data_IF_586780042093
#
_entry.id   IF_586780042093
#
_cell.length_a   1.000
_cell.length_b   1.000
_cell.length_c   1.000
_cell.angle_alpha   90.00
_cell.angle_beta   90.00
_cell.angle_gamma   90.00
#
_symmetry.space_group_name_H-M   'P 1'
#
loop_
_entity.id
_entity.type
_entity.pdbx_description
1 polymer ?
#
# COMPACT_ATOMS: atom_id res chain seq x y z
N UNK A 1 49.66 51.14 -16.38
CA UNK A 1 49.23 49.75 -16.42
C UNK A 1 48.15 49.37 -15.74
N UNK A 2 46.82 48.79 -15.61
CA UNK A 2 45.66 48.22 -15.13
C UNK A 2 45.28 49.37 -14.09
N UNK A 3 43.94 49.87 -14.25
CA UNK A 3 42.41 51.02 -13.80
C UNK A 3 42.04 49.79 -12.75
N UNK A 4 41.35 50.59 -11.40
CA UNK A 4 40.61 49.91 -10.44
C UNK A 4 39.28 50.37 -10.49
N UNK A 5 38.97 49.55 -11.46
CA UNK A 5 37.40 49.51 -11.66
C UNK A 5 36.52 48.05 -11.51
N UNK A 6 37.42 46.74 -11.08
CA UNK A 6 36.40 46.26 -10.97
C UNK A 6 36.88 45.59 -9.26
N UNK A 7 36.03 46.29 -8.70
CA UNK A 7 35.24 45.96 -7.46
C UNK A 7 33.93 45.22 -7.53
N UNK A 8 34.34 44.19 -7.26
CA UNK A 8 33.04 43.27 -6.91
C UNK A 8 31.55 43.10 -6.99
N UNK A 9 30.74 43.07 -8.35
CA UNK A 9 29.94 43.03 -8.25
C UNK A 9 29.20 41.33 -8.22
N UNK A 10 29.93 40.57 -7.55
CA UNK A 10 28.95 39.30 -7.66
C UNK A 10 28.07 39.01 -6.59
N UNK A 11 27.10 39.69 -7.33
CA UNK A 11 25.81 39.61 -6.73
C UNK A 11 25.47 37.84 -6.25
N UNK A 12 25.31 37.58 -5.57
CA UNK A 12 24.91 36.34 -5.25
C UNK A 12 23.30 36.36 -5.22
N UNK A 13 22.92 35.89 -6.75
CA UNK A 13 21.31 35.68 -6.82
C UNK A 13 21.40 34.26 -6.61
N UNK A 14 21.20 34.08 -4.91
CA UNK A 14 19.95 32.85 -4.60
C UNK A 14 18.74 33.40 -5.19
N UNK A 15 19.11 32.58 -6.62
CA UNK A 15 17.48 32.25 -7.01
C UNK A 15 16.68 31.26 -5.76
N UNK A 16 15.92 31.71 -5.03
CA UNK A 16 15.30 30.81 -3.83
C UNK A 16 14.45 29.75 -4.81
N UNK A 17 15.16 28.44 -4.28
CA UNK A 17 14.56 26.81 -4.51
C UNK A 17 13.10 27.29 -4.14
N UNK A 18 12.43 27.37 -5.05
CA UNK A 18 10.92 27.32 -5.21
C UNK A 18 10.74 25.80 -4.68
N UNK A 19 10.61 25.44 -3.27
CA UNK A 19 10.23 24.21 -2.95
C UNK A 19 8.47 24.86 -2.85
N UNK A 20 8.01 24.38 -3.80
CA UNK A 20 6.36 24.49 -3.68
C UNK A 20 6.47 22.92 -4.43
N UNK A 21 6.67 21.96 -2.88
CA UNK A 21 6.17 20.74 -3.03
C UNK A 21 5.09 20.33 -1.74
N UNK A 22 3.65 20.22 -1.68
CA UNK A 22 3.22 19.43 -2.47
C UNK A 22 1.70 20.26 -2.97
N UNK A 23 1.18 19.90 -3.55
CA UNK A 23 -0.43 19.92 -4.40
C UNK A 23 -1.29 18.59 -4.49
N UNK A 24 -1.06 17.61 -3.66
CA UNK A 24 -1.50 16.36 -3.52
C UNK A 24 -0.37 15.31 -2.22
N UNK A 25 -1.33 14.72 -1.76
CA UNK A 25 -1.15 14.14 -1.55
C UNK A 25 -0.33 12.71 -1.06
N UNK A 26 1.17 12.42 -0.45
CA UNK A 26 2.54 11.40 -0.98
C UNK A 26 1.98 10.51 0.01
N UNK A 27 1.83 9.27 0.36
CA UNK A 27 1.20 7.81 1.04
C UNK A 27 2.52 7.34 1.85
N UNK A 28 3.84 7.73 0.97
CA UNK A 28 4.99 7.13 1.49
C UNK A 28 5.23 8.02 3.07
N UNK A 29 5.15 9.53 2.69
CA UNK A 29 5.03 10.32 3.19
C UNK A 29 4.73 10.26 4.63
N UNK A 30 3.25 9.81 4.10
CA UNK A 30 1.85 9.92 5.22
C UNK A 30 1.80 8.42 6.35
N UNK A 31 2.66 7.66 5.83
CA UNK A 31 3.25 6.56 6.32
C UNK A 31 4.48 6.93 7.73
N UNK A 32 5.25 8.10 6.91
CA UNK A 32 6.17 8.51 8.17
C UNK A 32 5.43 9.83 9.22
N UNK A 33 4.70 9.83 8.27
CA UNK A 33 4.13 11.41 9.06
C UNK A 33 3.30 11.06 10.78
N UNK A 34 2.68 9.35 10.09
CA UNK A 34 2.19 8.81 11.43
C UNK A 34 2.63 8.11 12.15
N UNK A 35 4.23 7.95 11.74
CA UNK A 35 5.20 7.90 12.88
C UNK A 35 5.90 8.58 13.89
N UNK A 36 6.04 9.30 12.38
CA UNK A 36 7.15 10.71 13.24
C UNK A 36 6.18 11.70 14.49
N UNK A 37 5.17 11.75 13.81
CA UNK A 37 3.83 12.89 14.58
C UNK A 37 3.05 12.03 15.87
N UNK A 38 3.92 10.49 15.94
CA UNK A 38 3.52 9.97 17.54
C UNK A 38 2.39 9.04 16.87
N UNK A 39 1.71 9.20 15.96
CA UNK A 39 0.12 8.69 16.39
C UNK A 39 -0.15 7.03 16.27
N UNK A 40 0.88 6.51 15.66
CA UNK A 40 1.61 5.28 15.80
C UNK A 40 1.35 4.73 17.19
N UNK A 41 1.76 5.41 18.39
CA UNK A 41 2.40 4.85 19.87
C UNK A 41 0.93 4.58 20.37
N UNK A 42 -0.56 5.02 19.71
CA UNK A 42 -1.83 4.93 20.67
C UNK A 42 -2.61 3.77 19.58
N UNK A 43 -2.10 4.29 18.42
CA UNK A 43 -3.33 3.51 17.18
C UNK A 43 -2.07 2.73 15.99
N UNK A 44 -3.05 1.85 15.91
CA UNK A 44 -2.47 0.41 15.26
C UNK A 44 -2.85 0.38 13.56
N UNK A 45 -2.00 0.36 12.74
CA UNK A 45 -2.49 0.82 11.23
C UNK A 45 -2.00 -0.80 10.73
N UNK A 46 -3.31 -1.30 10.05
CA UNK A 46 -3.36 -2.85 9.95
C UNK A 46 -2.72 -3.77 10.38
N UNK A 47 -3.40 -3.09 11.62
CA UNK A 47 -2.73 -4.60 12.65
C UNK A 47 -1.62 -4.09 13.28
N UNK A 48 -0.61 -3.22 13.07
CA UNK A 48 0.91 -3.32 13.21
C UNK A 48 1.11 -1.96 14.29
N UNK A 49 1.33 -1.84 15.06
CA UNK A 49 2.01 -0.59 16.25
C UNK A 49 0.85 -1.22 16.94
N UNK A 50 0.14 0.48 17.55
CA UNK A 50 -0.41 0.79 19.02
C UNK A 50 -0.26 0.59 20.43
N UNK A 51 -1.70 0.78 21.07
CA UNK A 51 -1.96 0.93 22.41
C UNK A 51 -3.39 1.18 22.16
N UNK A 52 -3.90 1.77 23.39
CA UNK A 52 -5.29 1.70 24.08
C UNK A 52 -6.67 1.73 22.46
N UNK A 53 -5.56 2.16 21.51
CA UNK A 53 -6.99 3.44 20.56
C UNK A 53 -7.10 2.41 19.42
N UNK A 54 -8.10 2.68 18.84
CA UNK A 54 -8.70 1.89 17.59
C UNK A 54 -7.73 2.06 16.11
N UNK A 55 -7.67 0.48 15.55
CA UNK A 55 -6.96 0.83 13.99
C UNK A 55 -7.14 1.79 13.33
N UNK A 56 -6.51 2.57 12.88
CA UNK A 56 -6.57 3.75 11.78
C UNK A 56 -6.90 3.14 10.32
N UNK A 57 -6.67 1.87 10.41
CA UNK A 57 -7.44 1.32 8.98
C UNK A 57 -8.86 0.62 9.16
N UNK A 58 -9.29 0.86 10.37
CA UNK A 58 -10.94 -0.14 10.33
C UNK A 58 -11.84 0.94 9.83
N UNK A 59 -12.28 0.31 8.92
CA UNK A 59 -13.67 0.55 7.98
C UNK A 59 -14.69 1.14 8.43
N UNK A 60 -15.03 1.20 9.65
CA UNK A 60 -16.20 1.68 10.66
C UNK A 60 -16.34 2.62 10.76
N UNK A 61 -15.76 3.70 10.32
CA UNK A 61 -15.35 5.00 10.14
C UNK A 61 -15.99 5.39 9.35
N UNK A 62 -17.66 5.46 8.73
CA UNK A 62 -17.91 6.45 7.57
C UNK A 62 -17.72 6.81 6.42
N UNK A 63 -18.06 7.20 4.98
CA UNK A 63 -17.47 7.69 4.28
C UNK A 63 -16.29 7.99 4.36
N UNK A 64 -15.31 7.86 3.67
CA UNK A 64 -13.45 7.87 4.24
C UNK A 64 -13.56 9.01 3.03
N UNK A 65 -13.58 10.50 3.30
CA UNK A 65 -13.37 11.99 2.56
C UNK A 65 -12.68 12.57 2.93
N UNK A 66 -12.26 13.75 2.76
CA UNK A 66 -11.59 14.74 2.72
C UNK A 66 -12.46 15.23 4.40
N UNK A 67 -13.91 15.91 4.07
CA UNK A 67 -14.82 16.43 4.91
C UNK A 67 -15.12 14.92 6.16
N UNK A 68 -14.97 13.93 5.75
CA UNK A 68 -15.03 13.35 6.91
C UNK A 68 -14.12 12.71 7.95
N UNK A 69 -13.42 12.76 7.60
CA UNK A 69 -11.80 12.57 8.16
C UNK A 69 -11.38 13.61 8.90
N UNK A 70 -11.81 15.01 8.47
CA UNK A 70 -11.47 16.09 9.48
C UNK A 70 -12.54 16.22 10.14
N UNK A 71 -13.79 15.70 10.41
CA UNK A 71 -14.91 15.65 11.14
C UNK A 71 -14.16 14.72 12.41
N UNK A 72 -14.08 14.01 12.04
CA UNK A 72 -13.13 12.47 13.24
C UNK A 72 -12.42 12.81 13.75
N UNK A 73 -11.69 13.83 13.16
CA UNK A 73 -10.43 14.10 14.02
C UNK A 73 -10.61 15.54 14.37
N UNK A 74 -11.27 16.27 14.28
CA UNK A 74 -11.67 17.47 14.63
C UNK A 74 -12.57 16.92 16.12
N UNK A 75 -12.98 15.89 16.15
CA UNK A 75 -14.65 15.81 17.06
C UNK A 75 -13.13 14.54 18.21
N UNK A 76 -12.23 13.98 17.45
CA UNK A 76 -11.60 13.09 18.41
C UNK A 76 -10.02 13.84 19.33
N UNK A 77 -9.78 15.41 18.68
CA UNK A 77 -8.91 16.10 19.33
C UNK A 77 -8.63 16.30 20.28
N UNK A 78 -9.57 16.39 21.17
CA UNK A 78 -9.64 16.92 22.51
C UNK A 78 -9.29 15.55 23.86
N UNK A 79 -10.03 14.31 23.29
CA UNK A 79 -9.88 13.13 23.78
C UNK A 79 -8.10 12.59 23.16
N UNK A 80 -7.64 12.98 22.20
CA UNK A 80 -6.09 12.52 21.90
C UNK A 80 -5.27 13.07 22.86
N UNK A 81 -5.57 14.47 22.53
CA UNK A 81 -4.56 15.49 23.42
C UNK A 81 -4.73 15.23 25.03
N UNK A 82 -6.00 15.06 25.64
CA UNK A 82 -6.10 14.39 26.77
C UNK A 82 -5.20 13.18 27.20
N UNK A 83 -5.29 12.32 26.57
CA UNK A 83 -4.53 11.22 26.57
C UNK A 83 -2.94 11.49 25.91
N UNK A 84 -2.49 12.47 25.57
CA UNK A 84 -1.11 12.55 24.47
C UNK A 84 -1.11 13.27 26.14
N UNK A 85 -1.56 13.93 26.80
CA UNK A 85 -0.68 15.25 27.92
C UNK A 85 -0.75 13.84 29.13
N UNK A 86 -1.72 12.85 29.39
CA UNK A 86 -1.33 12.05 30.28
C UNK A 86 -0.41 11.20 30.65
N UNK A 87 0.19 11.37 29.09
CA UNK A 87 1.38 10.52 29.06
C UNK A 87 2.36 11.55 29.02
N UNK A 88 2.57 12.50 29.49
CA UNK A 88 3.45 13.80 29.50
C UNK A 88 4.34 14.43 27.88
N UNK A 89 3.08 14.36 26.96
CA UNK A 89 3.30 14.64 25.51
C UNK A 89 2.51 15.52 25.15
N UNK A 90 2.73 16.78 24.45
CA UNK A 90 2.14 17.48 23.41
C UNK A 90 1.97 17.25 22.27
N UNK A 91 1.07 17.20 21.92
CA UNK A 91 0.59 17.47 20.16
C UNK A 91 1.34 18.38 19.68
N UNK A 92 2.74 17.52 18.89
CA UNK A 92 3.12 18.34 18.11
C UNK A 92 2.67 18.80 16.64
N UNK A 93 2.88 20.23 16.10
CA UNK A 93 2.14 20.87 15.03
C UNK A 93 2.22 19.78 13.82
N UNK A 94 1.14 19.76 12.71
CA UNK A 94 1.09 18.86 11.70
C UNK A 94 0.98 20.02 10.39
N UNK A 95 1.60 19.78 10.01
CA UNK A 95 1.75 20.71 8.01
C UNK A 95 0.40 20.43 8.03
N UNK A 96 -0.20 21.10 6.85
CA UNK A 96 -0.79 21.10 6.14
C UNK A 96 -0.60 19.77 4.56
N UNK A 97 0.59 19.93 4.75
CA UNK A 97 1.25 18.67 3.52
C UNK A 97 1.61 17.29 4.86
N UNK A 98 2.10 17.50 5.71
CA UNK A 98 1.80 16.08 6.83
C UNK A 98 -0.19 15.76 6.66
N UNK A 99 -1.01 16.57 7.04
CA UNK A 99 -2.23 16.07 6.62
C UNK A 99 -2.84 15.28 5.52
N UNK A 100 -2.39 16.03 4.30
CA UNK A 100 -2.53 15.66 2.74
C UNK A 100 -1.95 14.58 2.73
N UNK A 101 -0.94 14.00 3.31
CA UNK A 101 0.08 13.01 3.14
C UNK A 101 -0.55 11.60 3.52
N UNK A 102 -0.90 11.73 5.04
CA UNK A 102 -1.46 11.28 6.37
C UNK A 102 -3.03 10.62 5.65
N UNK A 103 -4.02 11.95 4.81
CA UNK A 103 -4.58 11.23 4.15
C UNK A 103 -4.65 10.47 2.87
N UNK A 104 -3.93 10.72 2.24
CA UNK A 104 -3.94 9.93 0.98
C UNK A 104 -3.13 8.48 1.61
N UNK A 105 -2.08 8.40 3.01
CA UNK A 105 -1.90 7.27 2.97
C UNK A 105 -3.12 6.22 3.55
N UNK A 106 -3.95 6.82 4.70
CA UNK A 106 -5.07 6.17 4.83
C UNK A 106 -6.04 5.78 3.63
N UNK A 107 -6.33 6.52 2.89
CA UNK A 107 -7.05 6.26 1.90
C UNK A 107 -6.02 5.39 0.94
N UNK A 108 -5.37 5.22 0.77
CA UNK A 108 -4.85 4.34 0.12
C UNK A 108 -4.47 2.51 0.70
N UNK A 109 -4.07 2.88 2.23
CA UNK A 109 -4.69 1.35 2.87
C UNK A 109 -5.80 1.29 3.09
N UNK A 110 -6.82 1.39 3.37
CA UNK A 110 -7.49 1.47 3.53
C UNK A 110 -9.34 1.10 1.69
N UNK A 111 -8.07 1.66 0.77
CA UNK A 111 -8.68 1.48 -0.53
C UNK A 111 -8.86 -0.28 -0.95
N UNK A 112 -7.43 -1.68 -0.72
CA UNK A 112 -7.50 -1.86 -0.57
C UNK A 112 -8.70 -3.30 0.08
N UNK A 113 -9.30 -4.23 -0.72
CA UNK A 113 -10.32 -5.73 -0.07
C UNK A 113 -11.02 -5.29 1.21
N UNK A 114 -11.92 -6.14 1.50
CA UNK A 114 -12.86 -5.69 2.47
C UNK A 114 -12.36 -6.56 3.50
N UNK A 115 -12.23 -6.26 4.77
CA UNK A 115 -12.02 -7.27 5.90
C UNK A 115 -12.57 -8.72 5.60
N UNK A 116 -11.56 -9.44 5.02
CA UNK A 116 -11.60 -11.24 5.18
C UNK A 116 -12.03 -11.98 6.47
N UNK A 117 -13.24 -12.78 6.49
CA UNK A 117 -13.56 -14.07 7.21
C UNK A 117 -12.61 -15.12 7.28
N UNK A 118 -12.10 -15.59 7.60
CA UNK A 118 -11.59 -17.13 8.34
C UNK A 118 -12.49 -18.04 8.08
N UNK A 119 -13.93 -17.78 8.16
CA UNK A 119 -14.55 -19.47 8.37
C UNK A 119 -15.10 -19.08 6.64
N UNK A 120 -15.65 -17.66 6.44
CA UNK A 120 -15.92 -18.04 4.60
C UNK A 120 -14.70 -18.44 4.15
N UNK A 121 -13.89 -17.91 4.18
CA UNK A 121 -12.33 -18.12 3.77
C UNK A 121 -12.09 -19.63 3.87
N UNK A 122 -12.37 -20.69 4.81
CA UNK A 122 -12.16 -21.67 4.35
C UNK A 122 -13.19 -22.69 3.97
N UNK A 123 -14.23 -21.68 4.03
CA UNK A 123 -15.55 -22.50 2.74
C UNK A 123 -15.17 -22.19 0.99
N UNK A 124 -14.87 -20.98 1.32
CA UNK A 124 -14.12 -20.91 -0.41
C UNK A 124 -13.12 -21.97 -0.66
N UNK A 125 -11.97 -22.15 0.07
CA UNK A 125 -10.85 -23.01 0.29
C UNK A 125 -11.46 -24.66 -0.56
N UNK A 126 -12.46 -24.76 -0.06
CA UNK A 126 -13.02 -25.92 0.10
C UNK A 126 -13.81 -25.85 -1.34
N UNK A 127 -15.06 -25.08 -1.43
CA UNK A 127 -15.89 -25.25 -2.56
C UNK A 127 -15.03 -24.68 -3.68
N UNK A 128 -14.06 -23.80 -3.86
CA UNK A 128 -13.23 -23.74 -4.94
C UNK A 128 -12.26 -24.74 -5.27
N UNK A 129 -12.54 -25.74 -4.29
CA UNK A 129 -11.34 -27.30 -4.79
C UNK A 129 -9.73 -26.91 -4.89
N UNK A 130 -9.37 -26.08 -4.09
CA UNK A 130 -8.07 -25.60 -3.76
C UNK A 130 -7.24 -26.86 -3.15
N UNK A 131 -8.36 -27.49 -2.12
CA UNK A 131 -7.25 -28.34 -1.00
C UNK A 131 -7.39 -29.44 -1.80
N UNK A 132 -7.51 -29.84 -3.12
CA UNK A 132 -7.39 -31.11 -3.98
C UNK A 132 -6.26 -30.84 -4.40
N UNK A 133 -4.65 -29.55 -4.79
CA UNK A 133 -3.96 -29.62 -5.11
C UNK A 133 -3.15 -29.31 -3.73
N UNK A 134 -3.74 -28.47 -2.98
CA UNK A 134 -2.76 -27.26 -2.18
C UNK A 134 -3.14 -28.02 -0.43
N UNK A 135 -1.95 -28.78 -0.11
CA UNK A 135 -2.00 -29.28 1.21
C UNK A 135 -2.07 -28.07 2.20
N UNK A 136 -2.87 -28.43 3.35
CA UNK A 136 -2.99 -27.09 4.31
C UNK A 136 -1.91 -27.29 5.58
N UNK A 137 -0.73 -28.48 5.49
CA UNK A 137 -0.29 -28.81 6.25
C UNK A 137 0.94 -29.39 5.57
N UNK A 138 2.23 -29.02 6.11
CA UNK A 138 3.22 -29.40 5.19
C UNK A 138 3.19 -31.22 4.88
N UNK A 139 3.36 -31.31 3.65
CA UNK A 139 3.08 -33.27 3.84
C UNK A 139 4.54 -33.58 3.11
N UNK A 140 4.78 -35.09 3.72
CA UNK A 140 5.85 -34.94 3.04
C UNK A 140 5.69 -35.71 1.74
N UNK A 141 6.62 -35.59 0.52
CA UNK A 141 6.93 -35.41 -0.41
C UNK A 141 6.07 -35.36 -2.04
N UNK A 142 5.93 -35.23 -3.21
CA UNK A 142 5.39 -34.67 -4.12
C UNK A 142 4.12 -34.46 -3.92
N UNK A 143 3.64 -33.32 -3.04
CA UNK A 143 2.02 -32.75 -3.59
C UNK A 143 2.10 -32.29 -5.02
N UNK A 144 0.50 -32.05 -5.65
CA UNK A 144 0.06 -31.57 -6.79
C UNK A 144 0.53 -30.13 -7.21
N UNK A 145 0.28 -29.48 -5.58
CA UNK A 145 0.84 -28.22 -5.63
C UNK A 145 1.47 -27.47 -4.43
N UNK A 146 2.30 -26.49 -4.17
CA UNK A 146 2.80 -26.04 -3.09
C UNK A 146 1.61 -26.53 -2.01
N UNK A 147 2.32 -26.39 -0.78
CA UNK A 147 1.47 -26.59 0.32
C UNK A 147 1.32 -25.18 1.13
N UNK A 148 0.26 -24.82 1.33
CA UNK A 148 -0.17 -23.50 2.21
C UNK A 148 0.43 -22.81 2.83
N UNK A 149 1.48 -24.03 3.63
CA UNK A 149 2.55 -22.98 4.73
C UNK A 149 3.80 -22.44 3.82
N UNK A 150 4.39 -23.06 2.77
CA UNK A 150 5.20 -22.88 1.71
C UNK A 150 4.86 -21.96 0.61
N UNK A 151 3.55 -20.99 0.32
CA UNK A 151 3.09 -19.95 -0.55
C UNK A 151 3.80 -18.80 -0.09
N UNK A 152 4.49 -17.80 -0.49
CA UNK A 152 5.07 -16.67 0.00
C UNK A 152 3.96 -15.33 0.64
N UNK A 153 4.35 -15.09 1.40
CA UNK A 153 3.66 -14.35 2.37
C UNK A 153 2.92 -13.25 1.62
N UNK A 154 1.64 -13.75 1.95
CA UNK A 154 -0.15 -13.13 1.57
C UNK A 154 -0.14 -12.37 2.02
N UNK A 155 0.43 -11.41 3.39
CA UNK A 155 -0.13 -9.95 3.89
C UNK A 155 0.45 -9.11 2.52
N UNK A 156 1.22 -9.45 1.53
CA UNK A 156 0.74 -8.52 0.60
C UNK A 156 -0.16 -8.74 -0.60
N UNK A 157 -0.93 -8.50 -0.63
CA UNK A 157 -2.23 -8.85 -1.95
C UNK A 157 -1.16 -8.45 -3.16
N UNK A 158 -0.47 -7.48 -3.32
CA UNK A 158 0.10 -8.01 -4.60
C UNK A 158 1.15 -9.25 -5.12
N UNK A 159 2.11 -9.41 -3.81
CA UNK A 159 2.75 -10.69 -4.06
C UNK A 159 1.93 -12.09 -4.11
N UNK A 160 0.68 -11.99 -3.84
CA UNK A 160 -0.22 -13.03 -3.89
C UNK A 160 -0.27 -13.23 -5.11
N UNK A 161 -0.84 -12.01 -5.36
CA UNK A 161 -1.56 -11.94 -7.09
C UNK A 161 -0.31 -12.03 -8.22
N UNK A 162 0.94 -11.57 -7.83
CA UNK A 162 1.98 -12.42 -8.83
C UNK A 162 2.21 -13.32 -8.76
N UNK A 163 2.76 -14.56 -7.51
CA UNK A 163 2.71 -15.34 -7.45
C UNK A 163 1.48 -16.35 -7.75
N UNK A 164 0.26 -16.18 -8.10
CA UNK A 164 -0.97 -17.05 -8.52
C UNK A 164 -0.79 -16.48 -10.11
N UNK A 165 -0.42 -15.47 -10.52
CA UNK A 165 -0.04 -15.20 -12.14
C UNK A 165 0.94 -15.99 -12.41
N UNK A 166 1.79 -16.34 -11.92
CA UNK A 166 3.12 -16.85 -12.22
C UNK A 166 2.75 -18.42 -12.29
N UNK A 167 1.81 -18.87 -11.18
CA UNK A 167 1.44 -19.93 -10.92
C UNK A 167 0.19 -20.74 -12.14
N UNK A 168 -0.21 -19.38 -12.40
CA UNK A 168 -2.03 -19.90 -13.48
C UNK A 168 -1.61 -20.59 -13.92
N UNK A 169 -1.11 -21.02 -14.98
CA UNK A 169 -0.82 -21.73 -16.47
C UNK A 169 -0.40 -23.23 -15.78
N UNK A 170 -0.08 -23.55 -14.99
CA UNK A 170 0.33 -25.21 -14.21
C UNK A 170 -1.04 -25.09 -13.33
N UNK A 171 -1.92 -24.26 -12.92
CA UNK A 171 -2.88 -24.54 -12.06
C UNK A 171 -4.22 -24.76 -13.22
N UNK A 172 -4.04 -24.32 -14.35
CA UNK A 172 -4.88 -24.50 -15.51
C UNK A 172 -4.43 -25.92 -16.06
N UNK A 173 -3.47 -26.21 -16.22
CA UNK A 173 -3.24 -27.57 -16.64
C UNK A 173 -4.21 -28.93 -15.64
N UNK A 174 -3.61 -28.69 -14.67
CA UNK A 174 -3.88 -29.66 -13.46
C UNK A 174 -5.18 -29.71 -12.76
N UNK A 175 -6.07 -28.31 -13.12
CA UNK A 175 -7.47 -28.86 -13.01
C UNK A 175 -8.03 -29.01 -14.27
N UNK A 176 -7.90 -28.93 -15.56
CA UNK A 176 -8.08 -29.23 -16.68
C UNK A 176 -7.79 -30.79 -16.68
N UNK A 177 -7.00 -31.37 -16.47
CA UNK A 177 -6.32 -32.54 -15.82
C UNK A 177 -7.59 -33.52 -14.85
N UNK A 178 -7.40 -32.79 -13.99
CA UNK A 178 -8.32 -33.35 -13.06
C UNK A 178 -9.68 -33.18 -13.04
N UNK A 179 -10.54 -32.24 -13.88
CA UNK A 179 -12.05 -32.21 -14.15
C UNK A 179 -12.22 -31.30 -13.33
N UNK A 180 -11.23 -30.50 -12.80
CA UNK A 180 -11.94 -29.71 -11.45
C UNK A 180 -12.33 -28.12 -12.78
N UNK A 181 -13.40 -27.57 -12.58
CA UNK A 181 -13.29 -26.20 -13.41
C UNK A 181 -13.17 -25.03 -12.70
N UNK A 182 -12.15 -24.36 -13.60
CA UNK A 182 -11.80 -22.96 -13.31
C UNK A 182 -12.21 -22.53 -12.13
N UNK A 183 -11.97 -21.97 -11.08
CA UNK A 183 -12.48 -21.19 -9.68
C UNK A 183 -12.47 -19.56 -10.54
N UNK A 184 -13.77 -18.83 -10.80
CA UNK A 184 -14.19 -17.95 -10.47
C UNK A 184 -14.17 -17.25 -9.12
N UNK A 185 -14.07 -15.95 -8.83
CA UNK A 185 -13.88 -15.93 -7.53
C UNK A 185 -14.27 -13.85 -7.38
N UNK A 186 -15.44 -13.75 -6.54
CA UNK A 186 -15.31 -12.47 -6.31
C UNK A 186 -14.24 -12.17 -5.23
N UNK A 187 -14.42 -10.56 -5.32
CA UNK A 187 -13.50 -9.92 -4.17
C UNK A 187 -13.74 -10.21 -2.85
N UNK A 188 -14.59 -10.51 -2.48
CA UNK A 188 -15.06 -10.89 -0.81
C UNK A 188 -14.50 -12.36 -0.38
N UNK A 189 -14.86 -13.74 -1.48
CA UNK A 189 -14.28 -14.74 -1.17
C UNK A 189 -12.56 -14.93 -1.49
N UNK A 190 -12.12 -13.94 -2.29
CA UNK A 190 -10.99 -13.51 -2.04
C UNK A 190 -10.00 -13.20 -1.03
N UNK A 191 -10.40 -12.09 -0.49
CA UNK A 191 -10.37 -11.78 1.12
C UNK A 191 -10.35 -12.52 2.06
N UNK A 192 -11.72 -13.36 2.00
CA UNK A 192 -11.90 -14.51 3.36
C UNK A 192 -11.30 -15.32 2.59
N UNK A 193 -10.75 -15.81 1.78
CA UNK A 193 -9.47 -17.31 1.41
C UNK A 193 -8.51 -16.34 2.06
N UNK A 194 -7.43 -15.15 1.98
CA UNK A 194 -6.26 -14.77 2.41
C UNK A 194 -6.56 -14.33 4.04
N UNK A 195 -7.40 -14.19 4.46
CA UNK A 195 -7.99 -14.11 6.05
C UNK A 195 -7.95 -15.73 6.72
N UNK A 196 -8.33 -16.60 6.06
CA UNK A 196 -8.13 -17.90 6.22
C UNK A 196 -6.74 -18.61 6.16
N UNK A 197 -6.14 -17.83 5.54
CA UNK A 197 -4.82 -18.59 5.28
C UNK A 197 -3.93 -18.12 5.92
N UNK A 198 -3.86 -16.51 6.26
CA UNK A 198 -2.97 -15.92 7.24
C UNK A 198 -3.30 -16.70 8.71
N UNK A 199 -4.94 -16.96 9.06
CA UNK A 199 -4.80 -17.66 10.58
C UNK A 199 -4.65 -19.42 10.72
N UNK A 200 -3.81 -20.08 9.62
CA UNK A 200 -3.34 -21.02 9.94
C UNK A 200 -1.95 -20.94 10.72
N UNK A 201 -1.63 -22.25 11.35
CA UNK A 201 -0.66 -21.96 12.68
C UNK A 201 0.40 -22.33 11.83
N UNK A 202 1.03 -22.76 11.21
CA UNK A 202 1.99 -23.03 10.49
C UNK A 202 2.82 -21.97 9.64
N UNK A 203 2.19 -20.86 10.03
CA UNK A 203 2.22 -19.70 9.05
C UNK A 203 3.44 -19.04 9.77
N UNK A 204 4.85 -18.38 8.89
CA UNK A 204 5.48 -17.75 9.57
C UNK A 204 5.48 -16.60 10.13
N UNK A 205 5.68 -15.47 11.14
CA UNK A 205 5.62 -14.55 11.16
C UNK A 205 5.61 -13.21 10.54
N UNK A 206 4.72 -12.83 10.54
CA UNK A 206 4.53 -11.67 9.76
C UNK A 206 5.68 -10.59 9.78
N UNK A 207 6.05 -10.37 8.49
CA UNK A 207 6.92 -9.55 7.64
C UNK A 207 6.41 -9.13 6.36
N UNK A 208 5.33 -8.41 6.57
CA UNK A 208 5.11 -7.52 5.43
C UNK A 208 5.42 -6.36 4.98
N UNK A 209 6.64 -5.60 4.60
CA UNK A 209 6.85 -4.42 4.21
C UNK A 209 6.07 -3.92 3.08
N UNK A 210 4.79 -2.89 3.48
CA UNK A 210 4.31 -2.02 2.86
C UNK A 210 5.06 -1.18 2.10
N UNK A 211 5.58 -1.77 0.52
CA UNK A 211 6.37 -0.43 0.15
C UNK A 211 5.27 -0.25 -0.78
N UNK A 212 4.77 1.41 -1.09
CA UNK A 212 4.37 1.76 -2.09
C UNK A 212 4.94 2.08 -2.97
N UNK A 213 4.48 1.53 -4.45
CA UNK A 213 5.59 1.24 -5.83
C UNK A 213 5.10 2.29 -6.06
N UNK A 214 6.99 2.85 -6.50
CA UNK A 214 7.47 3.79 -7.07
C UNK A 214 6.72 3.89 -8.62
N UNK A 215 5.54 5.45 -8.49
CA UNK A 215 5.30 5.70 -10.06
C UNK A 215 6.51 5.42 -11.38
N UNK A 216 7.40 6.14 -11.18
CA UNK A 216 8.63 6.30 -12.22
C UNK A 216 9.46 4.52 -12.54
N UNK A 217 9.51 3.72 -11.47
CA UNK A 217 9.85 2.23 -11.50
C UNK A 217 8.63 2.07 -12.31
N UNK A 218 7.25 1.64 -12.13
CA UNK A 218 6.42 1.40 -12.95
C UNK A 218 6.29 1.71 -14.43
N UNK A 219 6.44 2.95 -14.51
CA UNK A 219 6.60 3.73 -16.04
C UNK A 219 8.19 2.53 -16.71
N UNK A 220 8.57 3.03 -16.32
CA UNK A 220 10.22 1.96 -16.40
C UNK A 220 9.50 0.61 -17.04
N UNK A 221 8.85 -0.75 -16.03
CA UNK A 221 8.62 -1.74 -15.75
C UNK A 221 7.58 -1.74 -16.99
N UNK A 222 6.27 -0.49 -17.44
CA UNK A 222 5.69 -0.72 -18.35
C UNK A 222 6.37 -0.67 -20.00
N UNK A 223 6.98 0.19 -19.89
CA UNK A 223 7.92 0.55 -21.51
C UNK A 223 8.64 -0.85 -21.17
N UNK A 224 9.78 -1.43 -20.70
CA UNK A 224 10.69 -2.43 -20.45
C UNK A 224 9.68 -3.92 -21.14
N UNK A 225 8.89 -3.78 -20.55
CA UNK A 225 7.72 -4.98 -20.98
C UNK A 225 7.10 -4.66 -22.56
N UNK A 226 7.47 -3.55 -22.97
CA UNK A 226 6.91 -3.25 -24.41
C UNK A 226 5.36 -2.74 -24.39
N UNK A 227 4.81 -2.88 -23.02
CA UNK A 227 3.11 -2.36 -23.48
C UNK A 227 3.35 -1.10 -24.53
N UNK A 228 3.59 0.09 -23.80
CA UNK A 228 3.98 1.13 -24.66
C UNK A 228 3.33 0.94 -26.38
N UNK A 229 4.18 -0.53 -26.67
CA UNK A 229 3.89 -0.59 -28.24
C UNK A 229 2.34 -0.72 -28.54
N UNK A 230 1.78 -1.24 -27.74
CA UNK A 230 0.05 -1.31 -27.63
C UNK A 230 -0.74 -0.11 -26.98
N UNK A 231 -0.62 0.10 -26.02
CA UNK A 231 -1.39 0.83 -24.83
C UNK A 231 -1.00 2.17 -25.04
N UNK A 232 -1.92 3.25 -25.74
CA UNK A 232 -1.22 4.46 -25.34
C UNK A 232 -1.23 5.13 -23.64
N UNK A 233 -0.67 5.96 -23.31
CA UNK A 233 -0.52 6.84 -22.15
C UNK A 233 -1.58 8.12 -22.42
N UNK A 234 -2.44 8.41 -21.85
CA UNK A 234 -3.54 9.47 -22.67
C UNK A 234 -2.49 10.85 -21.85
N UNK A 235 -2.29 11.61 -22.44
CA UNK A 235 -1.07 13.03 -21.48
C UNK A 235 -1.89 13.99 -21.09
N UNK A 236 -3.56 13.91 -21.75
CA UNK A 236 -3.92 15.13 -22.03
C UNK A 236 -5.02 15.33 -20.88
N UNK A 237 -4.71 14.52 -19.76
CA UNK A 237 -6.08 15.05 -18.96
C UNK A 237 -5.28 15.91 -18.00
N UNK A 238 -5.80 17.25 -17.58
CA UNK A 238 -5.60 18.03 -16.72
C UNK A 238 -5.76 17.26 -15.25
N UNK A 239 -6.30 16.31 -15.32
CA UNK A 239 -6.12 15.63 -13.78
C UNK A 239 -5.58 14.22 -13.86
N UNK A 240 -4.68 13.85 -14.75
CA UNK A 240 -3.45 12.95 -14.63
C UNK A 240 -2.24 13.16 -14.40
N UNK A 241 -1.18 12.73 -14.02
CA UNK A 241 0.02 13.17 -12.96
C UNK A 241 0.67 12.42 -14.41
N UNK A 242 1.99 13.49 -15.12
CA UNK A 242 2.60 12.93 -16.09
C UNK A 242 3.97 12.23 -15.00
N UNK A 243 4.10 10.83 -16.14
CA UNK A 243 4.43 9.59 -15.52
C UNK A 243 6.35 9.87 -15.88
N UNK A 244 6.41 11.71 -17.19
CA UNK A 244 7.86 11.93 -17.68
C UNK A 244 7.81 13.19 -17.56
N UNK A 245 8.74 14.21 -17.27
CA UNK A 245 8.67 15.34 -17.46
C UNK A 245 8.62 15.78 -18.68
N UNK A 246 7.96 17.25 -19.10
CA UNK A 246 7.74 17.29 -20.92
C UNK A 246 8.92 17.47 -21.45
N UNK A 247 10.41 17.05 -21.49
CA UNK A 247 11.41 17.56 -21.93
C UNK A 247 11.81 15.87 -22.44
N UNK A 248 11.76 14.79 -21.82
CA UNK A 248 12.23 13.60 -21.88
C UNK A 248 13.35 13.37 -21.46
N UNK A 249 13.51 13.90 -20.22
CA UNK A 249 14.96 13.80 -19.61
C UNK A 249 14.04 12.82 -18.39
N UNK A 250 14.98 11.89 -18.00
CA UNK A 250 14.94 11.28 -16.77
C UNK A 250 15.36 11.96 -15.73
N UNK A 251 14.56 11.51 -14.61
CA UNK A 251 15.04 12.32 -13.15
C UNK A 251 16.39 11.91 -13.28
N UNK A 252 17.43 12.58 -13.23
CA UNK A 252 18.50 12.52 -12.46
C UNK A 252 18.61 12.37 -10.70
N UNK A 253 19.18 11.85 -9.79
CA UNK A 253 19.05 11.76 -8.49
C UNK A 253 19.81 13.26 -8.04
#
# INVERSE_FOLDING_TARGET
MRTPWQALALALLVVGTCAAQGRYGDSLHGAAALRERGCTQCHAVLGRGGGPATDLTNRSFGSFSPAGFTAELWNHAPQMWSEMASQGRTPEGMTTQDMRDVFSFLYAVRFFEPAGDADRGRRVFSEKECHRCHALVRVEGDGIGPAVPDWPALTDPVLFLEAMWNHGALMEEETAAGKIRWPEMTERELADLLAYVNALPERPPRMGRLEMGSANAGMRLFDDLGCIGCHTILETDPDLIPLAPPDGRAYTL
#
